data_IF_862299230022
#
_entry.id   IF_862299230022
#
_cell.length_a   1.000
_cell.length_b   1.000
_cell.length_c   1.000
_cell.angle_alpha   90.00
_cell.angle_beta   90.00
_cell.angle_gamma   90.00
#
_symmetry.space_group_name_H-M   'P 1'
#
loop_
_entity.id
_entity.type
_entity.pdbx_description
1 polymer ?
#
# COMPACT_ATOMS: atom_id res chain seq x y z
N UNK A 1 15.96 7.82 12.64
CA UNK A 1 15.81 6.71 11.41
C UNK A 1 15.03 7.53 10.69
N UNK A 2 15.58 7.27 9.24
CA UNK A 2 14.40 8.04 8.58
C UNK A 2 12.59 7.02 8.36
N UNK A 3 12.08 7.10 8.01
CA UNK A 3 10.69 6.41 8.16
C UNK A 3 11.03 5.04 6.84
N UNK A 4 10.77 4.02 6.47
CA UNK A 4 10.95 3.75 5.18
C UNK A 4 10.29 3.95 4.15
N UNK A 5 11.12 4.11 3.31
CA UNK A 5 10.55 5.02 1.59
C UNK A 5 9.38 4.05 1.39
N UNK A 6 8.37 3.69 1.95
CA UNK A 6 6.97 3.00 1.41
C UNK A 6 5.99 3.76 1.06
N UNK A 7 5.10 3.57 -0.18
CA UNK A 7 3.98 3.68 -0.47
C UNK A 7 3.08 2.72 -0.31
N UNK A 8 1.87 3.79 -0.08
CA UNK A 8 0.85 2.12 0.61
C UNK A 8 -0.25 2.81 -0.06
N UNK A 9 -1.13 1.56 -0.80
CA UNK A 9 -2.63 1.60 -1.16
C UNK A 9 -3.18 0.53 0.06
N UNK A 10 -4.11 1.29 0.70
CA UNK A 10 -5.01 1.04 2.04
C UNK A 10 -6.47 0.90 1.74
N UNK A 11 -7.11 -0.44 2.20
CA UNK A 11 -8.63 -0.30 2.34
C UNK A 11 -9.00 -0.18 3.59
N UNK A 12 -9.85 0.62 4.01
CA UNK A 12 -10.47 1.11 5.13
C UNK A 12 -11.98 0.34 5.10
N UNK A 13 -12.85 -0.48 6.28
CA UNK A 13 -13.33 -1.23 5.69
C UNK A 13 -14.68 -0.48 6.86
N UNK A 14 -15.84 -0.54 7.11
CA UNK A 14 -16.86 -0.40 8.66
C UNK A 14 -16.66 -1.49 9.14
N UNK A 15 -17.13 -1.41 10.40
CA UNK A 15 -16.57 -2.82 11.08
C UNK A 15 -17.86 -3.90 11.01
N UNK A 16 -18.96 -3.22 10.49
CA UNK A 16 -19.63 -4.17 10.06
C UNK A 16 -19.85 -4.91 8.81
N UNK A 17 -18.59 -4.86 8.32
CA UNK A 17 -18.30 -5.49 6.93
C UNK A 17 -17.16 -6.92 7.56
N UNK A 18 -16.82 -6.44 8.48
CA UNK A 18 -16.01 -7.74 8.98
C UNK A 18 -16.78 -9.10 9.35
N UNK A 19 -15.70 -10.34 9.51
CA UNK A 19 -16.78 -11.43 9.71
C UNK A 19 -16.22 -11.29 11.59
N UNK A 20 -17.24 -12.33 12.44
CA UNK A 20 -17.09 -11.66 13.90
C UNK A 20 -15.53 -12.52 14.25
N UNK A 21 -14.88 -13.10 13.76
CA UNK A 21 -13.27 -13.51 14.02
C UNK A 21 -12.74 -12.46 14.15
N UNK A 22 -12.45 -11.69 12.80
CA UNK A 22 -11.57 -10.10 12.54
C UNK A 22 -12.17 -9.43 13.21
N UNK A 23 -13.51 -9.23 13.53
CA UNK A 23 -14.18 -8.04 14.21
C UNK A 23 -14.16 -7.80 15.52
N UNK A 24 -13.95 -8.77 16.55
CA UNK A 24 -13.61 -9.46 17.64
C UNK A 24 -11.62 -8.76 18.01
N UNK A 25 -10.74 -9.35 17.19
CA UNK A 25 -9.42 -8.61 16.93
C UNK A 25 -9.20 -7.15 16.98
N UNK A 26 -10.22 -6.26 15.75
CA UNK A 26 -10.50 -5.16 15.61
C UNK A 26 -10.76 -4.27 16.50
N UNK A 27 -11.96 -5.15 17.35
CA UNK A 27 -12.42 -3.92 18.66
C UNK A 27 -11.24 -3.78 19.56
N UNK A 28 -10.35 -4.55 19.90
CA UNK A 28 -9.83 -5.19 20.97
C UNK A 28 -8.52 -4.03 20.82
N UNK A 29 -8.33 -4.22 19.52
CA UNK A 29 -7.12 -2.79 18.84
C UNK A 29 -7.69 -1.54 19.15
N UNK A 30 -8.98 -1.32 18.82
CA UNK A 30 -9.33 -0.08 19.14
C UNK A 30 -9.36 0.20 20.47
N UNK A 31 -9.41 -0.44 21.33
CA UNK A 31 -9.67 -0.60 22.92
C UNK A 31 -8.46 0.12 23.40
N UNK A 32 -7.01 -0.75 22.76
CA UNK A 32 -5.96 -0.64 22.89
C UNK A 32 -5.08 0.41 22.75
N UNK A 33 -5.61 1.09 21.44
CA UNK A 33 -6.05 2.45 20.56
C UNK A 33 -5.12 2.05 19.40
N UNK A 34 -5.71 2.92 18.22
CA UNK A 34 -5.51 2.87 16.72
C UNK A 34 -4.32 3.00 16.46
N UNK A 35 -3.25 2.91 15.41
CA UNK A 35 -1.96 3.50 15.47
C UNK A 35 -2.25 4.46 14.46
N UNK A 36 -1.81 6.01 14.53
CA UNK A 36 -1.62 6.86 13.43
C UNK A 36 -0.88 6.60 12.58
N UNK A 37 -1.34 7.73 11.63
CA UNK A 37 0.00 7.12 10.13
C UNK A 37 0.71 7.40 10.20
N UNK A 38 1.55 8.53 10.88
CA UNK A 38 3.39 9.09 11.63
C UNK A 38 3.58 7.66 12.37
N UNK A 39 2.80 6.35 12.93
CA UNK A 39 3.78 5.72 13.60
C UNK A 39 3.87 4.18 12.68
N UNK A 40 3.45 3.77 11.72
CA UNK A 40 3.00 2.93 11.03
C UNK A 40 4.37 2.45 10.91
N UNK A 41 4.96 3.21 10.09
CA UNK A 41 6.23 3.05 9.58
C UNK A 41 7.50 2.43 10.77
N UNK A 42 7.16 3.16 11.85
CA UNK A 42 8.32 2.52 13.04
C UNK A 42 7.66 1.50 13.47
N UNK A 43 6.27 1.02 13.64
CA UNK A 43 5.99 0.25 14.60
C UNK A 43 6.45 -1.37 13.45
N UNK A 44 5.91 -0.97 11.98
CA UNK A 44 6.54 -2.20 11.51
C UNK A 44 7.90 -2.51 11.78
N UNK A 45 8.62 -1.79 11.22
CA UNK A 45 10.44 -2.22 11.29
C UNK A 45 10.51 -2.51 13.05
N UNK A 46 9.94 -2.06 13.71
CA UNK A 46 10.44 -2.04 15.36
C UNK A 46 9.33 -3.28 15.69
N UNK A 47 8.57 -3.93 15.06
CA UNK A 47 7.95 -5.55 14.93
C UNK A 47 8.96 -6.62 14.39
N UNK A 48 9.27 -6.34 13.11
CA UNK A 48 10.25 -6.63 12.18
C UNK A 48 11.66 -7.24 13.01
N UNK A 49 12.38 -5.82 13.62
CA UNK A 49 13.27 -6.06 13.96
C UNK A 49 13.45 -7.10 15.76
N UNK A 50 12.56 -6.96 16.17
CA UNK A 50 12.12 -8.00 17.32
C UNK A 50 12.04 -9.35 16.71
N UNK A 51 11.95 -9.36 15.57
CA UNK A 51 11.26 -11.02 14.99
C UNK A 51 12.85 -11.81 15.06
N UNK A 52 13.64 -10.91 14.33
CA UNK A 52 15.35 -10.45 14.15
C UNK A 52 15.95 -11.46 15.14
N UNK A 53 15.99 -10.33 16.58
CA UNK A 53 16.82 -9.90 17.34
C UNK A 53 15.95 -11.70 18.43
N UNK A 54 14.84 -11.85 18.52
CA UNK A 54 14.50 -13.17 19.12
C UNK A 54 15.67 -14.57 18.94
N UNK A 55 15.35 -15.45 19.81
CA UNK A 55 16.40 -16.28 19.87
C UNK A 55 15.90 -17.36 19.87
N UNK A 56 15.60 -18.81 19.22
CA UNK A 56 16.25 -18.43 17.77
C UNK A 56 15.33 -17.27 17.20
N UNK A 57 16.19 -16.85 15.55
CA UNK A 57 15.07 -15.60 14.94
C UNK A 57 13.86 -16.17 14.45
N UNK A 58 13.05 -15.55 14.12
CA UNK A 58 11.83 -15.74 13.79
C UNK A 58 11.65 -15.53 12.15
N UNK A 59 10.55 -16.33 11.83
CA UNK A 59 10.45 -15.93 10.15
C UNK A 59 9.75 -14.50 9.97
N UNK A 60 8.65 -14.22 10.65
CA UNK A 60 7.47 -13.43 10.75
C UNK A 60 7.54 -12.90 11.92
N UNK A 61 7.22 -11.02 11.72
CA UNK A 61 6.70 -10.96 13.13
C UNK A 61 5.53 -11.09 13.93
N UNK A 62 5.24 -11.61 15.10
CA UNK A 62 4.53 -12.07 15.66
C UNK A 62 4.66 -13.57 16.30
N UNK A 63 5.69 -14.41 15.19
CA UNK A 63 5.77 -15.77 15.75
C UNK A 63 6.36 -16.04 16.70
N UNK A 64 6.14 -17.50 17.11
CA UNK A 64 6.76 -18.26 18.59
C UNK A 64 7.95 -19.03 17.78
N UNK A 65 8.90 -19.84 18.32
CA UNK A 65 10.04 -20.54 17.73
C UNK A 65 9.88 -21.67 16.73
N UNK A 66 8.51 -21.87 16.91
CA UNK A 66 8.17 -23.13 16.54
C UNK A 66 7.15 -22.48 15.08
N UNK A 67 7.63 -21.10 14.83
CA UNK A 67 6.48 -20.80 13.48
C UNK A 67 5.18 -20.64 13.41
N UNK A 68 4.45 -20.94 14.84
CA UNK A 68 3.38 -20.29 14.62
C UNK A 68 3.18 -18.87 15.48
N UNK A 69 1.85 -18.45 15.17
CA UNK A 69 0.96 -16.85 15.44
C UNK A 69 1.23 -17.29 17.59
N UNK A 70 2.32 -16.55 17.78
CA UNK A 70 2.11 -15.85 19.46
C UNK A 70 0.37 -15.78 19.88
N UNK A 71 -0.21 -15.95 20.91
CA UNK A 71 -1.02 -15.27 21.49
C UNK A 71 -1.42 -14.46 21.57
N UNK A 72 -0.08 -13.34 22.08
CA UNK A 72 0.13 -11.81 22.19
C UNK A 72 0.71 -11.46 21.05
N UNK A 73 0.48 -11.95 20.06
CA UNK A 73 1.22 -11.58 18.50
C UNK A 73 0.01 -9.97 18.41
N UNK A 74 0.88 -9.16 18.11
CA UNK A 74 0.58 -7.66 17.98
C UNK A 74 -0.71 -7.08 17.10
N UNK A 75 -1.92 -6.72 17.01
CA UNK A 75 -2.38 -7.17 15.81
C UNK A 75 -3.09 -5.65 15.76
N UNK A 76 -2.53 -4.70 15.23
CA UNK A 76 -2.34 -3.38 14.91
C UNK A 76 -3.63 -3.12 13.65
N UNK A 77 -4.17 -1.84 14.22
CA UNK A 77 -5.39 -1.22 13.22
C UNK A 77 -4.88 0.35 12.92
N UNK A 78 -5.14 0.17 11.73
CA UNK A 78 -5.47 1.84 11.68
C UNK A 78 -7.18 2.61 11.70
N UNK A 79 -7.42 3.89 12.26
CA UNK A 79 -8.66 4.40 11.52
C UNK A 79 -8.93 5.52 10.02
N UNK A 80 -9.79 5.80 9.49
CA UNK A 80 -10.42 7.46 8.97
C UNK A 80 -11.66 7.57 9.67
N UNK A 81 -12.06 8.98 10.06
CA UNK A 81 -13.49 9.22 9.84
C UNK A 81 -14.03 9.11 8.71
N UNK A 82 -15.48 8.24 8.08
CA UNK A 82 -15.90 8.81 7.38
C UNK A 82 -16.51 9.93 6.27
N UNK A 83 -16.29 10.94 7.37
CA UNK A 83 -16.35 12.27 7.06
C UNK A 83 -15.10 12.78 6.31
N UNK A 84 -13.94 12.46 6.27
CA UNK A 84 -12.63 12.04 5.11
C UNK A 84 -12.45 11.73 4.07
N UNK A 85 -13.57 10.76 3.53
CA UNK A 85 -13.25 10.02 2.20
C UNK A 85 -14.90 11.11 1.49
N UNK A 86 -14.33 10.79 0.31
CA UNK A 86 -15.37 11.69 -0.97
C UNK A 86 -16.00 10.39 -1.55
N UNK A 87 -17.49 10.97 -1.62
CA UNK A 87 -18.21 9.78 -1.96
C UNK A 87 -19.19 9.29 -0.32
N UNK A 88 -19.83 7.93 -0.82
CA UNK A 88 -21.14 7.53 0.30
C UNK A 88 -19.82 6.30 0.48
N UNK A 89 -19.86 5.81 1.99
CA UNK A 89 -19.16 4.77 2.49
C UNK A 89 -19.93 4.70 4.18
N UNK A 90 -19.64 3.18 4.51
CA UNK A 90 -20.50 2.83 5.34
C UNK A 90 -19.75 3.63 6.98
N UNK A 91 -21.19 3.14 8.02
CA UNK A 91 -20.55 3.68 9.20
C UNK A 91 -19.50 3.32 10.24
N UNK A 92 -19.38 4.71 11.20
CA UNK A 92 -18.48 4.41 12.08
C UNK A 92 -17.20 4.79 11.77
N UNK A 93 -16.11 4.23 12.49
CA UNK A 93 -14.83 4.76 12.10
C UNK A 93 -14.87 3.44 10.64
N UNK A 94 -13.86 4.08 9.84
CA UNK A 94 -13.30 2.76 8.72
C UNK A 94 -12.37 2.54 9.49
N UNK A 95 -11.75 0.86 9.64
CA UNK A 95 -10.65 0.14 9.74
C UNK A 95 -10.04 -0.22 8.83
N UNK A 96 -8.56 -0.21 8.98
CA UNK A 96 -7.62 -0.69 8.33
C UNK A 96 -6.88 -1.56 8.77
N UNK A 97 -6.74 -3.01 9.88
CA UNK A 97 -6.27 -3.88 10.12
C UNK A 97 -4.38 -3.78 8.97
N UNK A 98 -3.77 -3.94 9.74
CA UNK A 98 -2.37 -3.77 9.21
C UNK A 98 -1.63 -5.08 8.50
N UNK A 99 -2.38 -5.61 8.43
CA UNK A 99 -2.29 -7.44 8.29
C UNK A 99 -0.21 -7.72 7.85
N UNK A 100 0.22 -6.89 9.06
CA UNK A 100 1.68 -7.38 9.21
C UNK A 100 2.48 -8.46 8.99
N UNK A 101 2.34 -9.33 9.43
CA UNK A 101 2.23 -10.88 9.34
C UNK A 101 1.94 -11.42 7.75
N UNK A 102 0.99 -11.57 7.10
CA UNK A 102 1.04 -11.35 6.30
C UNK A 102 1.63 -10.66 4.43
N UNK A 103 1.70 -9.14 5.06
CA UNK A 103 2.48 -8.31 4.22
C UNK A 103 4.14 -8.74 4.21
N UNK A 104 4.60 -9.12 5.71
CA UNK A 104 5.59 -9.61 5.98
C UNK A 104 6.24 -10.63 4.98
N UNK A 105 4.66 -12.03 5.01
CA UNK A 105 5.27 -13.49 4.38
C UNK A 105 5.50 -12.55 2.86
N UNK A 106 4.16 -11.94 2.21
CA UNK A 106 4.45 -11.71 0.84
C UNK A 106 5.76 -10.47 0.74
N UNK A 107 5.79 -10.03 1.37
CA UNK A 107 7.46 -9.15 1.39
C UNK A 107 8.46 -10.13 1.35
N UNK A 108 8.73 -10.98 1.80
CA UNK A 108 9.75 -12.16 1.77
C UNK A 108 10.00 -12.66 0.75
N UNK A 109 8.14 -13.02 0.05
CA UNK A 109 8.31 -13.79 -1.39
C UNK A 109 8.57 -12.86 -2.42
N UNK A 110 8.73 -11.86 -2.47
CA UNK A 110 8.64 -10.70 -3.50
C UNK A 110 10.78 -10.45 -3.30
N UNK A 111 11.11 -10.40 -1.78
CA UNK A 111 12.48 -10.07 -1.70
C UNK A 111 13.35 -11.58 -2.57
N UNK A 112 12.61 -12.40 -2.53
CA UNK A 112 13.17 -13.48 -3.23
C UNK A 112 13.12 -13.87 -4.54
N UNK A 113 12.29 -12.84 -5.10
CA UNK A 113 12.39 -12.82 -6.39
C UNK A 113 13.42 -11.82 -6.77
N UNK A 114 13.75 -11.10 -6.37
CA UNK A 114 14.47 -9.80 -6.92
C UNK A 114 15.41 -9.67 -6.23
N UNK A 115 15.95 -10.12 -5.00
CA UNK A 115 17.00 -9.90 -4.34
C UNK A 115 18.23 -10.62 -5.27
N UNK A 116 19.36 -9.91 -5.02
CA UNK A 116 20.90 -10.63 -5.32
C UNK A 116 21.67 -11.66 -4.41
N UNK A 117 22.17 -12.85 -5.43
CA UNK A 117 22.64 -13.92 -4.05
C UNK A 117 23.26 -13.20 -2.54
N UNK A 118 24.19 -12.65 -2.64
CA UNK A 118 24.88 -12.30 -1.72
C UNK A 118 23.96 -11.68 -0.53
N UNK A 119 22.79 -11.23 -0.76
CA UNK A 119 22.44 -10.57 -0.08
C UNK A 119 21.37 -11.37 0.50
N UNK A 120 20.31 -12.40 -0.44
CA UNK A 120 19.60 -13.55 0.09
C UNK A 120 20.67 -14.07 0.97
N UNK A 121 21.48 -14.78 0.99
CA UNK A 121 22.34 -16.00 1.52
C UNK A 121 22.49 -15.14 3.17
N UNK A 122 22.69 -13.72 3.07
CA UNK A 122 23.19 -13.28 4.43
C UNK A 122 22.12 -12.80 5.06
N UNK A 123 20.99 -12.53 4.66
CA UNK A 123 19.71 -11.97 5.06
C UNK A 123 18.49 -13.11 5.65
N UNK A 124 18.29 -14.10 4.95
CA UNK A 124 17.54 -15.10 4.61
C UNK A 124 17.94 -16.44 5.39
N UNK A 125 18.29 -16.61 6.63
CA UNK A 125 18.76 -17.99 6.91
C UNK A 125 17.94 -19.40 6.36
N UNK A 126 16.64 -19.07 6.12
CA UNK A 126 15.90 -20.07 5.85
C UNK A 126 15.60 -20.66 4.51
N UNK A 127 15.76 -21.55 3.90
CA UNK A 127 15.76 -22.50 2.65
C UNK A 127 14.34 -21.45 1.73
N UNK A 128 14.53 -21.15 0.70
CA UNK A 128 13.77 -19.98 -0.01
C UNK A 128 12.26 -21.18 -0.10
N UNK A 129 12.02 -22.22 -0.68
CA UNK A 129 11.00 -23.27 -0.55
C UNK A 129 9.77 -23.49 0.68
N UNK A 130 10.98 -23.23 1.88
CA UNK A 130 10.01 -23.12 2.70
C UNK A 130 9.70 -21.91 3.33
N UNK A 131 10.31 -20.47 3.03
CA UNK A 131 9.27 -19.36 2.52
C UNK A 131 8.49 -19.67 2.01
N UNK A 132 8.31 -19.76 0.84
CA UNK A 132 7.52 -19.80 -0.08
C UNK A 132 6.26 -20.85 0.51
N UNK A 133 6.14 -21.93 0.91
CA UNK A 133 5.17 -22.61 1.36
C UNK A 133 4.75 -22.12 2.99
N UNK A 134 5.36 -21.36 3.42
CA UNK A 134 5.11 -20.70 4.82
C UNK A 134 4.17 -19.57 4.88
N UNK A 135 4.40 -18.51 3.73
CA UNK A 135 4.05 -17.26 2.97
C UNK A 135 1.94 -17.67 2.43
N UNK A 136 2.49 -18.62 1.90
CA UNK A 136 1.36 -19.25 0.79
C UNK A 136 0.69 -19.84 2.40
N UNK A 137 0.65 -20.45 3.51
CA UNK A 137 0.01 -20.83 4.32
C UNK A 137 -0.57 -19.34 5.12
N UNK A 138 0.27 -18.55 5.29
CA UNK A 138 -0.05 -17.55 6.36
C UNK A 138 -1.22 -16.64 4.59
N UNK A 139 -0.92 -16.65 3.71
CA UNK A 139 -2.21 -15.91 3.28
C UNK A 139 -3.28 -16.62 3.32
N UNK A 140 -3.46 -18.02 3.09
CA UNK A 140 -4.68 -19.09 3.50
C UNK A 140 -5.20 -18.43 4.36
N UNK A 141 -5.01 -18.09 5.63
CA UNK A 141 -5.41 -17.86 6.95
C UNK A 141 -5.83 -16.40 6.96
N UNK A 142 -5.70 -15.78 5.47
CA UNK A 142 -6.56 -13.90 5.75
C UNK A 142 -8.25 -14.54 4.93
N UNK A 143 -9.16 -13.81 6.59
CA UNK A 143 -10.48 -13.84 6.06
C UNK A 143 -10.67 -13.27 5.00
N UNK A 144 -10.69 -12.07 4.90
CA UNK A 144 -11.00 -11.14 4.00
C UNK A 144 -10.47 -11.46 2.45
N UNK A 145 -9.55 -13.10 2.55
CA UNK A 145 -8.69 -13.55 1.47
C UNK A 145 -7.76 -12.44 0.76
N UNK A 146 -7.22 -10.97 1.19
CA UNK A 146 -6.45 -10.12 0.63
C UNK A 146 -6.37 -9.21 1.84
N UNK A 147 -4.85 -8.64 1.90
CA UNK A 147 -4.23 -8.34 2.82
C UNK A 147 -4.92 -6.79 2.79
N UNK A 148 -5.04 -5.53 3.42
CA UNK A 148 -6.11 -4.43 3.85
C UNK A 148 -5.28 -3.74 3.29
N UNK A 149 -3.91 -3.50 2.61
CA UNK A 149 -2.74 -2.73 2.93
C UNK A 149 -1.59 -3.55 1.34
N UNK A 150 -1.40 -2.89 0.60
CA UNK A 150 -0.37 -3.32 -0.56
C UNK A 150 0.14 -2.14 -0.36
N UNK A 151 1.83 -2.58 -0.88
CA UNK A 151 2.73 -1.71 -0.40
C UNK A 151 4.04 -1.41 -1.80
N UNK A 152 4.92 -0.04 -1.91
CA UNK A 152 6.19 -0.55 -2.62
C UNK A 152 6.68 0.64 -2.17
N UNK A 153 8.03 -0.05 -2.53
CA UNK A 153 9.50 0.51 -2.17
C UNK A 153 9.58 1.72 -3.32
N UNK A 154 10.23 2.89 -3.27
CA UNK A 154 11.07 3.74 -3.57
C UNK A 154 9.95 4.92 -4.95
N UNK A 155 9.05 4.22 -5.04
CA UNK A 155 8.14 4.88 -5.99
C UNK A 155 6.38 4.03 -5.91
N UNK A 156 5.72 4.87 -6.41
CA UNK A 156 4.12 5.07 -6.48
C UNK A 156 4.09 4.51 -7.79
N UNK A 157 3.14 2.67 -8.09
CA UNK A 157 2.60 2.55 -8.94
C UNK A 157 2.09 3.55 -10.28
N UNK A 158 2.20 4.29 -11.11
CA UNK A 158 1.38 5.25 -11.70
C UNK A 158 -0.18 4.98 -12.22
N UNK A 159 -0.31 3.56 -12.35
CA UNK A 159 -1.85 3.15 -12.57
C UNK A 159 -2.28 3.06 -11.11
N UNK A 160 -1.86 3.47 -9.78
CA UNK A 160 -2.13 3.74 -8.92
C UNK A 160 -3.10 5.01 -8.63
N UNK A 161 -3.27 6.38 -9.32
CA UNK A 161 -3.37 7.60 -9.71
C UNK A 161 -4.54 7.43 -9.84
N UNK A 162 -4.91 6.36 -11.25
CA UNK A 162 -6.08 6.37 -11.90
C UNK A 162 -7.27 6.41 -10.58
N UNK A 163 -6.96 5.72 -9.52
CA UNK A 163 -8.41 5.01 -8.33
C UNK A 163 -9.01 6.64 -8.02
N UNK A 164 -7.99 7.52 -8.20
CA UNK A 164 -8.40 8.88 -7.13
C UNK A 164 -8.15 10.21 -8.04
N UNK A 165 -9.45 11.29 -7.48
CA UNK A 165 -9.63 12.85 -7.90
C UNK A 165 -8.40 13.12 -7.73
N UNK A 166 -7.40 13.92 -8.49
CA UNK A 166 -6.58 14.64 -8.21
C UNK A 166 -6.85 15.70 -7.39
N UNK A 167 -8.16 16.38 -7.61
CA UNK A 167 -8.59 17.40 -6.12
C UNK A 167 -8.47 17.20 -5.21
N UNK A 168 -8.78 15.80 -4.87
CA UNK A 168 -9.06 15.13 -3.18
C UNK A 168 -7.51 15.12 -2.29
N UNK A 169 -6.57 15.56 -3.39
CA UNK A 169 -4.99 15.38 -2.87
C UNK A 169 -5.17 16.19 -1.32
N UNK A 170 -4.59 15.35 -0.62
CA UNK A 170 -4.42 15.72 1.11
C UNK A 170 -3.11 16.29 1.33
N UNK A 171 -2.53 16.95 1.90
CA UNK A 171 -1.40 17.29 2.37
C UNK A 171 -1.59 17.92 4.06
N UNK A 172 -0.70 17.18 4.38
CA UNK A 172 -0.23 17.77 5.82
C UNK A 172 1.90 18.14 5.87
N UNK A 173 1.65 19.15 5.73
CA UNK A 173 2.70 20.09 5.86
C UNK A 173 3.94 19.63 7.12
N UNK A 174 4.61 19.43 7.28
CA UNK A 174 5.66 19.53 8.47
C UNK A 174 6.94 19.14 7.81
N UNK A 175 7.91 19.35 8.46
CA UNK A 175 9.76 19.43 8.64
C UNK A 175 9.71 18.16 7.79
N UNK A 176 10.50 18.17 6.71
CA UNK A 176 11.09 16.64 5.93
C UNK A 176 10.83 15.38 6.33
N UNK A 177 11.32 15.29 8.33
CA UNK A 177 12.12 14.45 8.62
C UNK A 177 10.60 14.23 9.42
N UNK A 178 9.98 15.13 10.04
CA UNK A 178 8.63 14.84 10.80
C UNK A 178 7.59 13.56 10.22
N UNK A 179 7.40 12.85 10.93
CA UNK A 179 6.36 11.85 10.90
C UNK A 179 4.98 12.00 10.55
N UNK A 180 4.55 13.38 10.85
CA UNK A 180 3.47 13.69 10.59
C UNK A 180 3.32 14.35 8.94
N UNK A 181 4.41 14.44 8.64
CA UNK A 181 4.49 14.53 6.90
C UNK A 181 4.28 13.45 6.27
N UNK A 182 3.00 14.10 5.33
CA UNK A 182 1.82 13.02 4.57
C UNK A 182 1.35 13.88 3.21
N UNK A 183 1.30 12.90 2.09
CA UNK A 183 0.75 13.06 1.07
C UNK A 183 -0.62 12.00 0.61
N UNK A 184 -1.71 11.60 0.64
CA UNK A 184 -2.51 11.12 0.26
C UNK A 184 -3.95 11.57 -0.53
N UNK A 185 -4.75 10.43 -0.88
CA UNK A 185 -5.65 10.77 -1.35
C UNK A 185 -6.50 9.27 -1.19
N UNK A 186 -7.91 9.78 -1.01
CA UNK A 186 -9.14 9.34 -0.28
C UNK A 186 -10.18 8.90 -1.59
N UNK A 187 -10.82 7.87 -1.46
CA UNK A 187 -12.13 7.71 -2.94
C UNK A 187 -12.68 6.27 -1.81
N UNK A 188 -14.21 6.66 -2.40
CA UNK A 188 -15.01 5.52 -1.76
C UNK A 188 -14.31 4.20 -2.72
N UNK A 189 -15.21 2.82 -1.97
CA UNK A 189 -14.47 1.39 -2.61
C UNK A 189 -15.19 1.67 -4.38
N UNK A 190 -16.68 2.40 -4.11
CA UNK A 190 -17.75 2.17 -5.24
C UNK A 190 -17.00 3.11 -6.61
N UNK A 191 -16.22 4.18 -6.35
CA UNK A 191 -15.34 5.20 -6.71
C UNK A 191 -14.46 4.87 -7.47
N UNK A 192 -13.61 4.12 -6.83
CA UNK A 192 -11.91 3.25 -6.55
C UNK A 192 -12.60 2.61 -7.69
N UNK A 193 -13.43 1.71 -7.62
CA UNK A 193 -13.97 0.24 -8.72
C UNK A 193 -14.33 0.83 -10.00
N UNK A 194 -15.30 1.90 -10.05
CA UNK A 194 -15.30 2.76 -11.18
C UNK A 194 -14.65 2.69 -11.93
N UNK A 195 -13.53 3.48 -11.43
CA UNK A 195 -12.41 4.03 -11.88
C UNK A 195 -11.20 3.17 -12.68
N UNK A 196 -10.43 2.13 -11.62
CA UNK A 196 -9.96 1.44 -12.31
C UNK A 196 -10.27 0.10 -13.15
N UNK A 197 -12.22 -0.04 -13.02
CA UNK A 197 -11.96 -0.58 -14.45
C UNK A 197 -12.21 0.23 -15.73
N UNK A 198 -12.52 1.35 -15.69
CA UNK A 198 -12.21 2.05 -16.60
C UNK A 198 -11.14 1.90 -17.09
N UNK A 199 -10.02 2.96 -16.19
CA UNK A 199 -8.84 2.87 -16.81
C UNK A 199 -8.03 1.62 -17.29
N UNK A 200 -8.34 0.21 -16.45
CA UNK A 200 -7.81 -0.56 -17.02
C UNK A 200 -8.49 -1.13 -18.76
N UNK A 201 -9.70 -0.69 -18.68
CA UNK A 201 -10.06 -1.28 -20.01
C UNK A 201 -9.83 0.04 -21.28
N UNK A 202 -9.66 0.74 -21.16
CA UNK A 202 -8.47 1.53 -22.06
C UNK A 202 -7.43 1.80 -22.35
N UNK A 203 -6.74 1.56 -21.16
CA UNK A 203 -5.17 0.94 -21.26
C UNK A 203 -5.07 0.04 -22.10
N UNK A 204 -5.84 -1.21 -21.69
CA UNK A 204 -5.69 -2.49 -21.91
C UNK A 204 -5.96 -2.44 -23.58
N UNK A 205 -6.83 -1.49 -24.09
CA UNK A 205 -7.28 -1.54 -25.55
C UNK A 205 -6.04 -1.28 -26.18
N UNK A 206 -5.28 0.02 -25.75
CA UNK A 206 -4.58 1.46 -26.50
C UNK A 206 -3.29 0.34 -26.03
N UNK A 207 -3.05 -0.16 -24.91
CA UNK A 207 -1.06 -0.49 -24.53
C UNK A 207 -1.64 -2.17 -24.39
N UNK A 208 -2.31 -2.43 -24.62
CA UNK A 208 -2.34 -4.03 -23.97
C UNK A 208 -2.57 -4.49 -22.93
N UNK A 209 -2.36 -5.70 -22.80
CA UNK A 209 -2.45 -6.66 -21.31
C UNK A 209 -1.42 -6.66 -20.30
N UNK A 210 -0.52 -5.73 -20.70
CA UNK A 210 0.33 -6.21 -20.12
C UNK A 210 1.00 -4.64 -19.33
N UNK A 211 2.18 -4.67 -18.45
CA UNK A 211 2.75 -3.63 -18.08
C UNK A 211 1.26 -2.79 -16.83
N UNK A 212 0.99 -1.06 -17.58
CA UNK A 212 0.30 -0.72 -16.83
C UNK A 212 -0.99 -0.83 -16.97
N UNK A 213 -1.74 -1.95 -17.45
CA UNK A 213 -2.88 -2.61 -17.80
C UNK A 213 -3.05 -3.98 -16.76
N UNK A 214 -1.99 -4.59 -16.60
CA UNK A 214 -1.52 -5.89 -15.58
C UNK A 214 -2.11 -4.94 -13.91
N UNK A 215 -1.03 -4.18 -13.92
CA UNK A 215 -1.31 -3.46 -12.38
C UNK A 215 -2.89 -2.93 -12.12
N UNK A 216 -3.45 -2.26 -13.53
CA UNK A 216 -5.03 -2.38 -12.88
C UNK A 216 -5.75 -3.26 -12.69
N UNK A 217 -5.57 -4.31 -13.58
CA UNK A 217 -6.49 -5.79 -13.62
C UNK A 217 -6.01 -6.10 -12.03
N UNK A 218 -4.49 -6.27 -11.51
CA UNK A 218 -4.45 -6.98 -10.45
C UNK A 218 -5.01 -5.75 -9.37
N UNK A 219 -4.67 -4.81 -8.88
CA UNK A 219 -5.48 -3.54 -8.36
C UNK A 219 -7.33 -3.90 -8.30
N UNK A 220 -7.74 -3.76 -9.24
CA UNK A 220 -8.97 -3.94 -8.98
C UNK A 220 -9.95 -5.58 -8.66
N UNK A 221 -9.11 -6.43 -8.97
CA UNK A 221 -9.00 -8.00 -8.50
C UNK A 221 -8.79 -8.06 -6.90
N UNK A 222 -7.99 -6.95 -6.62
CA UNK A 222 -7.59 -6.78 -4.94
C UNK A 222 -8.38 -6.37 -4.32
N UNK A 223 -9.20 -4.90 -5.11
CA UNK A 223 -10.24 -4.26 -4.70
C UNK A 223 -11.75 -5.30 -4.20
N UNK A 224 -11.49 -6.05 -4.72
CA UNK A 224 -13.02 -7.28 -4.85
C UNK A 224 -13.17 -7.79 -4.05
N UNK A 225 -12.17 -8.07 -3.13
CA UNK A 225 -12.06 -8.51 -1.72
C UNK A 225 -12.71 -7.98 -0.65
N UNK A 226 -13.20 -6.56 -0.80
CA UNK A 226 -13.66 -5.94 0.51
C UNK A 226 -15.01 -5.07 -0.17
N UNK A 227 -15.79 -4.85 1.15
CA UNK A 227 -16.74 -4.38 1.37
C UNK A 227 -17.28 -3.51 0.35
N UNK A 228 -18.28 -3.25 -0.18
CA UNK A 228 -18.56 -1.99 -1.74
C UNK A 228 -18.92 -0.53 -0.66
N UNK A 229 -18.84 -0.48 0.43
CA UNK A 229 -18.98 0.40 1.05
C UNK A 229 -17.77 1.08 2.20
N UNK A 230 -16.85 0.21 2.13
CA UNK A 230 -15.18 0.66 2.13
C UNK A 230 -14.73 1.76 1.34
N UNK A 231 -13.80 2.52 2.11
CA UNK A 231 -12.60 3.44 1.18
C UNK A 231 -11.40 2.79 1.30
N UNK A 232 -11.11 3.67 0.09
CA UNK A 232 -9.68 3.59 -0.57
C UNK A 232 -8.62 4.51 -0.14
N UNK A 233 -7.29 4.58 0.13
CA UNK A 233 -6.35 5.63 0.54
C UNK A 233 -5.16 4.68 -0.43
N UNK A 234 -4.79 6.17 -1.25
CA UNK A 234 -3.57 5.75 -1.84
C UNK A 234 -2.93 7.41 -0.37
N UNK A 235 -1.50 6.60 -0.46
CA UNK A 235 -0.58 7.17 0.78
C UNK A 235 0.67 7.14 -0.04
N UNK A 236 1.68 8.47 0.51
CA UNK A 236 3.07 8.32 -0.18
C UNK A 236 4.24 7.81 1.22
N UNK A 237 3.28 7.87 2.25
CA UNK A 237 4.00 7.00 3.51
C UNK A 237 5.60 8.04 3.98
N UNK A 238 6.37 7.21 3.92
CA UNK A 238 7.80 7.48 3.77
C UNK A 238 8.37 8.37 2.51
N UNK A 239 7.93 8.25 1.26
CA UNK A 239 8.53 8.76 -0.03
C UNK A 239 8.36 10.64 0.40
N UNK A 240 7.29 10.63 0.97
CA UNK A 240 7.37 12.52 1.17
C UNK A 240 8.58 13.12 1.62
N UNK A 241 9.39 11.95 2.48
CA UNK A 241 10.78 12.47 3.31
C UNK A 241 11.92 12.16 2.17
N UNK A 242 11.61 11.92 1.02
CA UNK A 242 12.57 12.43 -0.47
C UNK A 242 12.08 13.46 -0.90
N UNK A 243 11.57 14.23 -1.33
CA UNK A 243 10.68 15.19 -1.92
C UNK A 243 10.55 16.45 -1.08
N UNK A 244 10.91 17.31 -1.86
CA UNK A 244 10.91 18.65 -1.02
C UNK A 244 9.53 18.95 -0.93
N UNK A 245 9.49 20.41 -0.45
CA UNK A 245 8.06 21.14 -0.09
C UNK A 245 7.51 21.46 -1.87
N UNK A 246 8.46 21.87 -2.34
CA UNK A 246 8.00 22.93 -3.27
C UNK A 246 7.33 21.83 -4.29
N UNK A 247 8.08 20.41 -4.64
CA UNK A 247 7.88 19.65 -5.78
C UNK A 247 6.62 18.91 -4.99
N UNK A 248 6.38 18.53 -3.98
CA UNK A 248 5.24 17.75 -3.29
C UNK A 248 4.07 18.89 -3.57
N UNK A 249 4.11 20.36 -3.52
CA UNK A 249 2.61 20.97 -4.35
C UNK A 249 3.05 20.98 -5.21
N UNK A 250 3.62 20.72 -6.19
CA UNK A 250 3.12 20.75 -7.64
C UNK A 250 3.53 19.62 -7.94
N UNK A 251 3.38 18.51 -7.00
CA UNK A 251 3.12 17.18 -7.97
C UNK A 251 1.70 17.11 -8.82
N UNK A 252 1.88 16.96 -9.97
CA UNK A 252 0.49 16.80 -10.56
C UNK A 252 -0.12 15.39 -10.98
N UNK A 253 1.13 13.93 -10.41
CA UNK A 253 0.95 12.93 -10.53
C UNK A 253 -0.44 12.27 -10.99
N UNK A 254 -1.29 12.39 -10.01
CA UNK A 254 -3.02 12.25 -10.57
C UNK A 254 -3.60 12.84 -11.14
N UNK A 255 -3.03 13.92 -11.35
CA UNK A 255 -3.71 14.71 -13.03
C UNK A 255 -3.54 14.12 -14.06
N UNK A 256 -1.98 14.24 -14.02
CA UNK A 256 -1.45 13.37 -15.64
C UNK A 256 -2.01 11.87 -15.62
N UNK A 257 -1.41 11.09 -14.70
CA UNK A 257 -2.68 9.66 -15.06
C UNK A 257 -4.07 9.94 -15.57
N UNK A 258 -4.68 10.86 -14.75
CA UNK A 258 -6.02 10.62 -15.11
C UNK A 258 -6.04 11.45 -16.53
N UNK A 259 -5.35 12.62 -17.20
CA UNK A 259 -5.40 12.75 -18.50
C UNK A 259 -4.77 12.12 -19.60
N UNK A 260 -3.89 11.21 -19.10
CA UNK A 260 -3.40 10.47 -19.83
C UNK A 260 -4.51 8.94 -20.28
N UNK A 261 -4.95 8.43 -19.33
CA UNK A 261 -6.30 7.64 -19.29
C UNK A 261 -7.46 8.28 -20.43
N UNK A 262 -7.69 9.61 -20.30
CA UNK A 262 -8.43 10.65 -20.81
C UNK A 262 -8.23 10.50 -22.21
N UNK A 263 -6.53 10.82 -22.55
CA UNK A 263 -6.26 10.75 -23.89
C UNK A 263 -6.28 9.51 -24.53
N UNK A 264 -5.54 8.19 -23.57
CA UNK A 264 -6.28 7.00 -24.76
C UNK A 264 -6.77 6.94 -25.18
N UNK A 265 -8.66 7.13 -24.51
CA UNK A 265 -9.50 6.81 -24.91
C UNK A 265 -9.73 7.89 -26.05
N UNK A 266 -9.47 8.87 -26.34
CA UNK A 266 -9.33 9.97 -27.25
C UNK A 266 -8.97 9.78 -28.79
N UNK A 267 -7.71 8.94 -28.53
CA UNK A 267 -6.70 8.82 -29.58
C UNK A 267 -5.62 9.77 -29.46
N UNK A 268 -5.16 11.02 -28.81
CA UNK A 268 -4.27 12.06 -28.34
C UNK A 268 -3.04 11.61 -27.99
N UNK A 269 -2.27 11.23 -28.85
CA UNK A 269 -0.78 10.51 -28.78
C UNK A 269 0.10 11.65 -28.11
N UNK A 270 0.00 12.72 -28.60
CA UNK A 270 0.63 13.89 -28.16
C UNK A 270 0.48 14.17 -26.29
N UNK A 271 -0.72 14.71 -26.29
CA UNK A 271 -1.11 14.39 -24.66
C UNK A 271 -0.89 13.68 -23.88
N UNK A 272 -0.86 12.17 -24.13
CA UNK A 272 0.04 11.23 -23.98
C UNK A 272 1.14 11.21 -23.47
N UNK A 273 2.32 11.78 -24.40
CA UNK A 273 3.60 11.66 -24.40
C UNK A 273 4.09 12.83 -23.49
N UNK A 274 2.69 14.60 -23.78
CA UNK A 274 3.42 14.96 -22.65
C UNK A 274 3.19 14.63 -21.61
N UNK A 275 2.45 14.26 -20.46
CA UNK A 275 1.61 13.83 -19.66
C UNK A 275 2.96 13.29 -18.90
N UNK A 276 3.19 12.02 -19.90
CA UNK A 276 4.14 10.91 -19.37
C UNK A 276 5.47 11.31 -19.37
N UNK A 277 5.97 12.57 -20.28
CA UNK A 277 7.10 12.86 -20.09
C UNK A 277 7.33 13.66 -18.44
N UNK A 278 5.96 14.44 -18.12
CA UNK A 278 6.44 15.43 -16.97
C UNK A 278 6.53 14.41 -15.78
N UNK A 279 5.35 12.96 -15.26
CA UNK A 279 5.26 11.92 -14.59
C UNK A 279 7.01 11.31 -14.02
N UNK A 280 7.92 10.80 -15.76
CA UNK A 280 9.09 10.45 -15.74
C UNK A 280 10.07 11.46 -15.06
N UNK A 281 9.95 12.92 -15.34
CA UNK A 281 10.62 13.86 -15.27
C UNK A 281 10.75 14.17 -13.31
N UNK A 282 9.66 13.98 -12.63
CA UNK A 282 9.08 14.04 -11.39
C UNK A 282 9.48 12.47 -10.64
N UNK A 283 9.04 11.29 -11.39
CA UNK A 283 9.85 10.32 -10.54
C UNK A 283 10.73 9.91 -10.80
N UNK A 284 11.35 10.79 -11.70
CA UNK A 284 12.57 10.04 -12.65
C UNK A 284 14.07 10.47 -11.16
N UNK A 285 13.94 11.42 -10.79
CA UNK A 285 15.11 11.88 -9.05
C UNK A 285 14.89 11.06 -8.42
N UNK A 286 13.92 10.65 -8.06
CA UNK A 286 13.35 9.61 -7.01
C UNK A 286 13.88 7.97 -7.40
N UNK A 287 13.80 7.76 -8.68
CA UNK A 287 14.73 6.12 -9.26
C UNK A 287 15.96 6.73 -9.48
N UNK A 288 16.47 7.75 -9.44
CA UNK A 288 18.07 7.45 -9.20
C UNK A 288 18.72 7.83 -7.95
N UNK A 289 17.43 7.90 -7.18
CA UNK A 289 18.28 8.01 -5.36
C UNK A 289 18.37 6.23 -4.90
N UNK A 290 17.53 5.70 -5.40
CA UNK A 290 17.48 4.27 -5.34
C UNK A 290 18.52 3.66 -6.05
N UNK A 291 18.93 3.76 -7.15
CA UNK A 291 20.08 3.47 -7.77
C UNK A 291 21.65 3.47 -7.37
N UNK A 292 21.63 4.58 -6.40
CA UNK A 292 23.00 4.86 -6.17
C UNK A 292 23.30 5.71 -4.36
N UNK A 293 22.11 5.20 -3.21
CA UNK A 293 22.04 5.65 -2.06
C UNK A 293 22.21 4.27 -1.69
#
# INVERSE_FOLDING_TARGET
MPRPFVAYLRVYEPLSALDAPLADQVRKALEDGPLSRADVGARERELWLRSQLARPPRLLPGERSDGRVAPDAPFDVMTISPAEVPGEVGPGPLVCPLDLRARSAAALVGFLATATGPLLEEAVPVEPETIRSRASAVMAELTAGAVHVISTTWTVPLPWFALVEPETRRIVHAPKDDPERQVSWRVSMADARARVARAHRVVSSSLGEAGPAKVLADTGRWLDHFAPDSAVELDYGGLVQLIDDQDLLEDSSAADVNAIVDALETGDAEEVALRYERLREFWGELARRERHG
#
